data_IF_742097658069
#
_entry.id   IF_742097658069
#
_cell.length_a   1.000
_cell.length_b   1.000
_cell.length_c   1.000
_cell.angle_alpha   90.00
_cell.angle_beta   90.00
_cell.angle_gamma   90.00
#
_symmetry.space_group_name_H-M   'P 1'
#
loop_
_entity.id
_entity.type
_entity.pdbx_description
1 polymer ?
#
# COMPACT_ATOMS: atom_id res chain seq x y z
N UNK A 1 -12.72 13.20 4.39
CA UNK A 1 -12.10 12.26 4.70
C UNK A 1 -11.83 12.43 6.14
N UNK A 2 -12.33 11.91 7.22
CA UNK A 2 -11.84 11.52 8.47
C UNK A 2 -10.31 11.81 8.88
N UNK A 3 -9.76 12.77 9.45
CA UNK A 3 -8.54 12.81 10.08
C UNK A 3 -7.83 11.90 9.97
N UNK A 4 -8.12 10.65 10.57
CA UNK A 4 -7.50 9.14 10.81
C UNK A 4 -7.43 8.85 9.79
N UNK A 5 -8.33 8.97 8.82
CA UNK A 5 -8.24 8.19 7.28
C UNK A 5 -6.96 8.58 6.51
N UNK A 6 -6.64 9.76 6.41
CA UNK A 6 -5.47 10.58 5.75
C UNK A 6 -4.52 10.05 6.78
N UNK A 7 -4.40 9.99 8.07
CA UNK A 7 -3.16 9.37 8.51
C UNK A 7 -2.81 8.09 8.62
N UNK A 8 -4.19 6.89 8.18
CA UNK A 8 -3.79 5.82 8.01
C UNK A 8 -3.58 5.34 7.03
N UNK A 9 -3.81 6.31 5.43
CA UNK A 9 -3.34 6.68 4.64
C UNK A 9 -1.68 6.62 3.84
N UNK A 10 -1.58 7.49 5.15
CA UNK A 10 0.02 8.22 5.27
C UNK A 10 0.55 7.19 5.66
N UNK A 11 0.09 6.13 6.55
CA UNK A 11 1.54 5.11 7.09
C UNK A 11 1.20 4.30 6.36
N UNK A 12 0.45 3.42 5.15
CA UNK A 12 0.27 2.87 4.18
C UNK A 12 1.78 2.80 3.50
N UNK A 13 1.81 4.21 3.01
CA UNK A 13 3.06 4.78 2.34
C UNK A 13 4.24 4.29 2.97
N UNK A 14 4.43 4.98 4.57
CA UNK A 14 5.46 4.42 5.23
C UNK A 14 5.83 2.97 5.23
N UNK A 15 4.63 1.91 5.11
CA UNK A 15 4.92 1.05 5.19
C UNK A 15 5.01 0.26 3.99
N UNK A 16 5.53 1.01 3.39
CA UNK A 16 5.97 0.94 1.84
C UNK A 16 7.46 1.17 1.70
N UNK A 17 7.60 2.47 2.23
CA UNK A 17 8.78 2.87 2.13
C UNK A 17 10.08 2.06 3.21
N UNK A 18 9.50 1.16 4.12
CA UNK A 18 10.29 -0.07 4.75
C UNK A 18 10.57 -0.78 4.03
N UNK A 19 9.87 -1.75 2.83
CA UNK A 19 9.86 -2.32 2.45
C UNK A 19 10.92 -2.31 0.36
N UNK A 20 10.76 -1.25 0.07
CA UNK A 20 11.16 -0.99 -0.80
C UNK A 20 12.02 0.47 -1.13
N UNK A 21 13.15 0.26 -1.91
CA UNK A 21 13.81 1.72 -2.09
C UNK A 21 13.26 2.74 -3.23
N UNK A 22 12.38 1.98 -3.57
CA UNK A 22 11.91 2.80 -5.04
C UNK A 22 10.64 2.81 -4.54
N UNK A 23 10.53 4.22 -4.31
CA UNK A 23 8.72 4.49 -3.32
C UNK A 23 8.95 5.76 -3.53
N UNK A 24 7.23 6.70 -3.45
CA UNK A 24 7.10 7.89 -3.05
C UNK A 24 6.91 8.66 -1.72
N UNK A 25 7.86 9.70 -1.68
CA UNK A 25 7.83 10.66 -0.66
C UNK A 25 6.75 11.13 -0.15
N UNK A 26 6.33 10.71 1.09
CA UNK A 26 4.56 11.68 1.69
C UNK A 26 5.36 12.08 2.92
N UNK A 27 4.40 12.91 3.10
CA UNK A 27 4.38 13.95 4.49
C UNK A 27 2.99 14.37 4.44
N UNK A 28 2.59 14.49 5.94
CA UNK A 28 1.67 15.69 6.51
C UNK A 28 1.33 17.00 6.44
N UNK A 29 0.62 17.90 6.08
CA UNK A 29 0.54 19.05 5.97
C UNK A 29 -0.94 19.83 6.78
N UNK A 30 -1.02 20.51 7.39
CA UNK A 30 -2.09 21.16 8.30
C UNK A 30 -2.42 22.34 7.33
N UNK A 31 -3.76 21.89 7.02
CA UNK A 31 -4.24 22.97 5.84
C UNK A 31 -5.17 24.28 6.97
N UNK A 32 -4.98 25.66 6.77
CA UNK A 32 -5.99 26.21 7.38
C UNK A 32 -6.52 27.07 6.24
N UNK A 33 -7.73 26.61 6.12
CA UNK A 33 -8.76 28.04 5.02
C UNK A 33 -9.20 28.50 5.44
N UNK A 34 -9.02 29.96 5.23
CA UNK A 34 -10.01 31.46 5.85
C UNK A 34 -10.57 32.00 4.85
N UNK A 35 -11.88 31.25 5.11
CA UNK A 35 -13.50 32.27 4.16
C UNK A 35 -13.49 33.86 4.60
N UNK A 36 -13.22 34.65 3.23
CA UNK A 36 -12.71 35.98 3.76
C UNK A 36 -13.96 36.58 3.26
N UNK A 37 -14.64 36.29 2.56
CA UNK A 37 -15.73 37.09 1.99
C UNK A 37 -17.43 37.12 2.75
N UNK A 38 -17.06 36.69 4.45
CA UNK A 38 -18.24 36.71 4.64
C UNK A 38 -18.29 38.32 5.99
N UNK A 39 -19.01 38.57 6.79
CA UNK A 39 -18.94 38.97 8.10
C UNK A 39 -18.13 38.61 9.19
N UNK A 40 -17.36 37.70 8.98
CA UNK A 40 -16.96 37.38 9.62
C UNK A 40 -15.76 36.41 9.35
N UNK A 41 -14.22 36.46 9.55
CA UNK A 41 -13.75 35.29 9.39
C UNK A 41 -13.95 33.85 9.98
N UNK A 42 -14.46 32.80 8.66
CA UNK A 42 -14.35 31.42 9.60
C UNK A 42 -12.84 30.43 8.96
N UNK A 43 -11.94 30.14 9.79
CA UNK A 43 -11.33 29.26 9.93
C UNK A 43 -11.29 27.73 9.81
N UNK A 44 -11.28 26.87 8.98
CA UNK A 44 -11.43 25.72 8.92
C UNK A 44 -9.62 24.69 9.00
N UNK A 45 -9.59 24.05 10.01
CA UNK A 45 -8.26 23.41 9.46
C UNK A 45 -8.61 22.05 9.43
N UNK A 46 -7.54 21.47 8.61
CA UNK A 46 -7.41 20.63 7.72
C UNK A 46 -6.22 19.29 8.27
N UNK A 47 -5.92 18.59 8.36
CA UNK A 47 -4.42 17.87 8.24
C UNK A 47 -4.92 17.05 6.71
N UNK A 48 -4.03 17.33 6.29
CA UNK A 48 -3.92 16.10 4.43
C UNK A 48 -2.32 16.07 4.49
N UNK A 49 -2.61 14.26 3.41
CA UNK A 49 -1.98 14.03 3.12
C UNK A 49 -0.86 14.67 1.18
N UNK A 50 0.13 14.92 1.23
CA UNK A 50 0.90 15.15 0.52
C UNK A 50 1.84 14.36 -0.37
N UNK A 51 1.71 14.19 -1.30
CA UNK A 51 2.46 12.81 -1.99
C UNK A 51 3.50 13.67 -3.02
N UNK A 52 4.45 12.86 -3.38
CA UNK A 52 5.61 13.38 -4.45
C UNK A 52 5.38 12.97 -5.88
N UNK A 53 5.04 13.82 -6.42
CA UNK A 53 4.84 13.45 -7.74
C UNK A 53 6.38 12.41 -8.86
N UNK A 54 5.63 11.76 -9.56
CA UNK A 54 6.10 10.60 -10.22
C UNK A 54 7.43 11.44 -11.22
N UNK A 55 7.74 12.42 -11.79
CA UNK A 55 7.95 12.72 -11.97
C UNK A 55 9.70 13.74 -11.07
N UNK A 56 9.10 14.02 -9.68
CA UNK A 56 10.05 14.56 -8.91
C UNK A 56 10.62 13.14 -8.40
N UNK A 57 9.85 12.17 -7.92
CA UNK A 57 10.15 10.29 -7.87
C UNK A 57 11.11 10.26 -8.37
N UNK A 58 10.87 9.93 -9.82
CA UNK A 58 12.01 9.60 -10.65
C UNK A 58 13.17 10.67 -10.90
N UNK A 59 13.13 12.05 -10.75
CA UNK A 59 14.57 12.82 -10.62
C UNK A 59 15.08 12.37 -9.13
N UNK A 60 14.67 12.18 -7.86
CA UNK A 60 14.99 12.16 -6.64
C UNK A 60 16.36 10.73 -6.73
N UNK A 61 15.40 9.66 -7.46
CA UNK A 61 15.81 8.09 -7.80
C UNK A 61 17.03 8.35 -8.59
N UNK A 62 17.02 9.26 -9.58
CA UNK A 62 17.98 9.05 -10.63
C UNK A 62 17.18 7.84 -11.20
N UNK A 63 16.37 7.35 -11.98
CA UNK A 63 15.55 6.59 -12.51
C UNK A 63 14.52 7.32 -12.86
N UNK A 64 14.23 6.76 -14.42
CA UNK A 64 13.18 7.24 -15.53
C UNK A 64 11.75 6.65 -15.57
N UNK A 65 10.86 7.06 -15.42
CA UNK A 65 8.98 6.27 -15.63
C UNK A 65 9.03 5.41 -16.50
N UNK A 66 8.13 4.72 -16.28
CA UNK A 66 7.66 4.03 -17.71
C UNK A 66 6.17 4.31 -17.63
N UNK A 67 5.94 5.55 -19.06
CA UNK A 67 4.13 5.59 -19.25
C UNK A 67 3.15 5.11 -19.89
N UNK A 68 4.30 3.78 -20.18
CA UNK A 68 3.39 3.00 -20.84
C UNK A 68 3.31 1.29 -20.37
N UNK A 69 2.01 0.58 -20.87
CA UNK A 69 1.66 -0.56 -20.58
C UNK A 69 2.46 -1.37 -20.72
N UNK A 70 3.04 -2.22 -19.29
CA UNK A 70 3.86 -3.57 -19.22
C UNK A 70 3.00 -4.52 -18.88
N UNK A 71 2.97 -5.88 -19.76
CA UNK A 71 2.42 -6.98 -19.26
C UNK A 71 3.04 -7.01 -17.34
N UNK A 72 2.51 -7.82 -16.71
CA UNK A 72 3.21 -8.23 -15.44
C UNK A 72 4.14 -8.77 -15.25
N UNK A 73 3.80 -10.03 -15.91
CA UNK A 73 5.27 -11.45 -15.65
C UNK A 73 6.21 -10.34 -16.72
N UNK A 74 6.43 -9.16 -17.56
CA UNK A 74 7.80 -8.40 -17.69
C UNK A 74 7.89 -7.59 -17.12
N UNK A 75 7.59 -7.59 -15.71
CA UNK A 75 8.17 -6.49 -14.75
C UNK A 75 9.16 -7.46 -13.92
N UNK A 76 10.02 -6.33 -12.86
CA UNK A 76 10.52 -7.64 -12.01
C UNK A 76 10.30 -8.53 -11.05
N UNK A 77 10.64 -9.32 -11.15
CA UNK A 77 9.54 -10.60 -10.03
C UNK A 77 9.81 -10.30 -8.69
N UNK A 78 11.00 -9.88 -8.33
CA UNK A 78 10.94 -9.73 -6.79
C UNK A 78 10.12 -8.42 -6.18
N UNK A 79 10.19 -7.48 -7.16
CA UNK A 79 9.35 -6.39 -7.13
C UNK A 79 8.20 -6.47 -6.99
N UNK A 80 7.75 -6.91 -8.14
CA UNK A 80 6.32 -7.51 -8.11
C UNK A 80 5.88 -8.66 -6.82
N UNK A 81 6.50 -9.19 -6.83
CA UNK A 81 6.19 -10.00 -5.56
C UNK A 81 6.03 -9.47 -4.15
N UNK A 82 6.52 -8.46 -4.10
CA UNK A 82 6.47 -7.62 -2.69
C UNK A 82 5.53 -6.19 -2.66
N UNK A 83 5.23 -6.04 -4.06
CA UNK A 83 3.82 -4.93 -4.48
C UNK A 83 2.62 -5.73 -3.74
N UNK A 84 2.79 -6.96 -4.13
CA UNK A 84 1.52 -7.94 -4.21
C UNK A 84 1.06 -8.43 -2.86
N UNK A 85 2.74 -8.19 -1.87
CA UNK A 85 2.64 -8.92 -0.38
C UNK A 85 2.22 -7.89 0.13
N UNK A 86 3.02 -6.33 -0.45
CA UNK A 86 2.11 -5.10 0.75
C UNK A 86 0.83 -4.77 0.32
N UNK A 87 0.15 -4.75 -0.63
CA UNK A 87 -1.24 -5.04 -1.63
C UNK A 87 -2.08 -5.89 -0.24
N UNK A 88 -1.02 -7.13 -0.09
CA UNK A 88 -2.32 -8.11 0.77
C UNK A 88 -2.20 -7.56 1.45
N UNK A 89 -0.86 -7.20 2.79
CA UNK A 89 -0.53 -6.88 4.32
C UNK A 89 -1.90 -5.63 4.56
N UNK A 90 -2.15 -4.71 3.74
CA UNK A 90 -2.74 -3.26 3.81
C UNK A 90 -4.10 -3.80 3.51
N UNK A 91 -4.30 -5.00 2.92
CA UNK A 91 -5.88 -5.00 2.46
C UNK A 91 -6.38 -4.99 1.07
N UNK A 92 -5.62 -4.37 0.62
CA UNK A 92 -5.71 -3.13 -0.95
C UNK A 92 -6.15 -4.67 -2.01
N UNK A 93 -7.30 -4.72 -2.64
CA UNK A 93 -7.48 -5.02 -4.17
C UNK A 93 -7.51 -3.87 -5.11
N UNK A 94 -7.88 -2.81 -5.23
CA UNK A 94 -7.93 -1.46 -5.83
C UNK A 94 -6.74 -0.77 -7.13
N UNK A 95 -5.77 -1.97 -7.38
CA UNK A 95 -4.75 -1.82 -8.01
C UNK A 95 -5.24 -2.93 -8.92
N UNK A 96 -4.03 -2.69 -10.15
CA UNK A 96 -3.65 -3.20 -11.52
C UNK A 96 -2.38 -2.82 -11.78
N UNK A 97 -1.74 -4.07 -11.69
CA UNK A 97 0.02 -4.15 -12.64
C UNK A 97 -0.14 -3.96 -13.47
N UNK A 98 -1.21 -4.68 -14.73
CA UNK A 98 -1.50 -4.91 -15.98
C UNK A 98 -1.94 -3.33 -16.47
N UNK A 99 -3.09 -3.05 -15.95
CA UNK A 99 -3.44 -1.66 -16.55
C UNK A 99 -2.88 -0.37 -15.97
N UNK A 100 -1.90 -0.47 -15.14
CA UNK A 100 -1.35 0.40 -14.34
C UNK A 100 -2.23 1.43 -13.64
N UNK A 101 -3.31 0.73 -12.65
CA UNK A 101 -4.51 1.47 -11.74
C UNK A 101 -4.00 1.30 -10.79
N UNK A 102 -3.40 2.84 -9.61
CA UNK A 102 -3.14 2.50 -8.48
C UNK A 102 -1.34 2.24 -8.66
N UNK A 103 -0.52 2.48 -9.47
CA UNK A 103 0.25 1.75 -9.84
C UNK A 103 0.93 2.44 -10.92
N UNK A 104 2.43 3.38 -10.69
CA UNK A 104 3.65 3.36 -11.83
C UNK A 104 4.31 2.78 -11.84
N UNK A 105 5.30 2.92 -13.06
CA UNK A 105 6.08 1.97 -13.21
C UNK A 105 7.53 2.83 -13.14
N UNK A 106 8.82 2.78 -12.38
CA UNK A 106 10.01 3.07 -12.94
C UNK A 106 10.76 1.92 -13.20
N UNK A 107 12.32 2.60 -14.09
CA UNK A 107 13.14 1.36 -14.52
C UNK A 107 14.40 1.89 -13.68
N UNK A 108 14.65 0.65 -13.36
CA UNK A 108 15.89 0.74 -12.73
C UNK A 108 17.21 -0.28 -12.98
N UNK A 109 18.26 -0.41 -13.25
CA UNK A 109 19.45 -1.25 -13.36
C UNK A 109 18.68 -2.32 -14.37
N UNK A 110 18.01 -2.09 -15.32
CA UNK A 110 17.60 -3.35 -16.59
C UNK A 110 16.11 -3.91 -16.00
N UNK A 111 15.74 -3.45 -15.02
CA UNK A 111 14.52 -3.69 -14.20
C UNK A 111 13.46 -2.64 -14.36
N UNK A 112 12.39 -3.08 -14.56
CA UNK A 112 10.52 -2.36 -14.12
C UNK A 112 10.09 -2.56 -12.97
N UNK A 113 10.19 -1.60 -12.15
CA UNK A 113 9.94 -1.85 -11.07
C UNK A 113 8.39 -1.00 -10.33
N UNK A 114 7.41 -1.79 -9.98
CA UNK A 114 6.36 -0.99 -10.03
C UNK A 114 5.89 -0.72 -8.24
N UNK A 115 5.64 0.75 -8.63
CA UNK A 115 5.69 1.83 -7.06
C UNK A 115 3.96 1.69 -7.16
N UNK A 116 3.29 1.28 -5.88
CA UNK A 116 2.26 1.72 -5.93
C UNK A 116 1.73 3.36 -5.39
N UNK A 117 0.65 3.56 -5.28
CA UNK A 117 -0.13 4.83 -4.93
C UNK A 117 -1.60 4.51 -4.44
N UNK A 118 -2.23 5.53 -3.97
CA UNK A 118 -3.35 5.55 -3.76
C UNK A 118 -4.01 4.63 -2.78
N UNK A 119 -3.94 4.75 -0.92
CA UNK A 119 -4.57 3.41 -0.96
C UNK A 119 -5.54 3.89 -0.01
N UNK A 120 -6.32 4.68 0.20
CA UNK A 120 -7.71 5.11 0.82
C UNK A 120 -8.62 3.61 0.98
N UNK A 121 -9.09 2.94 -0.43
CA UNK A 121 -9.74 1.86 -0.47
C UNK A 121 -9.18 0.41 0.12
N UNK A 122 -8.16 0.55 1.06
CA UNK A 122 -7.42 -0.52 1.84
C UNK A 122 -8.09 -0.92 2.88
N UNK A 123 -7.92 -2.03 2.95
CA UNK A 123 -8.52 -2.70 4.72
C UNK A 123 -7.64 -1.98 5.88
N UNK A 124 -6.38 -1.99 5.61
CA UNK A 124 -5.82 -1.12 6.37
C UNK A 124 -6.67 0.63 6.99
N UNK A 125 -6.44 1.41 5.72
CA UNK A 125 -7.25 2.98 6.05
C UNK A 125 -8.91 2.26 6.56
N UNK A 126 -9.45 1.11 6.01
CA UNK A 126 -10.78 1.16 6.55
C UNK A 126 -12.10 2.97 6.22
N UNK A 127 -11.58 3.58 5.10
CA UNK A 127 -12.51 4.47 5.39
C UNK A 127 -14.51 4.42 5.45
N UNK A 128 -14.78 5.25 5.71
CA UNK A 128 -16.44 5.21 6.06
C UNK A 128 -17.17 4.23 4.89
N UNK A 129 -16.06 4.82 3.31
CA UNK A 129 -16.94 5.24 2.22
C UNK A 129 -15.89 4.04 1.41
N UNK A 130 -15.27 3.31 2.42
CA UNK A 130 -14.20 2.19 1.12
C UNK A 130 -15.38 1.27 1.15
N UNK A 131 -14.85 0.70 -0.21
CA UNK A 131 -15.87 -0.28 -0.83
C UNK A 131 -14.51 -1.20 -1.49
N UNK A 132 -14.87 -2.37 -1.77
CA UNK A 132 -14.43 -3.98 -2.83
C UNK A 132 -14.07 -3.27 -3.83
N UNK A 133 -13.08 -2.82 -4.51
CA UNK A 133 -12.56 -2.50 -5.44
C UNK A 133 -11.91 -3.72 -6.46
N UNK A 134 -11.52 -3.75 -7.51
CA UNK A 134 -10.89 -4.35 -8.19
C UNK A 134 -10.79 -6.37 -7.69
N UNK A 135 -12.02 -6.36 -7.57
CA UNK A 135 -12.45 -7.91 -7.22
C UNK A 135 -12.13 -8.53 -8.32
N UNK A 136 -12.73 -7.98 -9.34
CA UNK A 136 -12.53 -8.65 -10.68
C UNK A 136 -11.38 -9.08 -10.70
N UNK A 137 -11.16 -10.52 -11.23
CA UNK A 137 -10.14 -11.44 -11.53
C UNK A 137 -9.51 -12.21 -9.73
N UNK A 138 -10.54 -11.87 -8.98
CA UNK A 138 -9.61 -12.60 -7.53
C UNK A 138 -10.60 -14.01 -7.53
N UNK A 139 -9.55 -14.88 -7.22
CA UNK A 139 -9.83 -16.40 -6.76
C UNK A 139 -10.72 -16.47 -5.88
N UNK A 140 -10.48 -15.36 -5.07
CA UNK A 140 -11.81 -15.65 -3.25
C UNK A 140 -12.41 -14.08 -3.28
N UNK A 141 -13.99 -14.57 -3.34
CA UNK A 141 -14.68 -13.54 -3.39
C UNK A 141 -14.99 -13.01 -2.03
N UNK A 142 -14.99 -11.49 -1.90
CA UNK A 142 -14.64 -10.84 -0.38
C UNK A 142 -15.51 -9.72 -0.84
N UNK A 143 -16.32 -9.46 0.12
CA UNK A 143 -17.22 -8.49 0.23
C UNK A 143 -17.15 -6.81 1.45
N UNK A 144 -15.69 -6.84 2.19
CA UNK A 144 -15.18 -6.13 3.02
C UNK A 144 -13.84 -6.05 2.36
N UNK A 145 -13.43 -4.57 2.69
CA UNK A 145 -11.86 -4.10 2.17
C UNK A 145 -10.75 -4.69 3.55
N UNK A 146 -11.57 -5.04 4.86
CA UNK A 146 -10.79 -5.79 5.35
C UNK A 146 -10.23 -7.62 5.08
N UNK A 147 -11.10 -7.80 4.46
CA UNK A 147 -10.88 -9.22 3.94
C UNK A 147 -10.02 -9.42 2.75
N UNK A 148 -8.73 -9.94 3.19
CA UNK A 148 -7.54 -9.80 2.73
C UNK A 148 -7.57 -11.06 1.35
N UNK A 149 -7.19 -10.50 0.47
CA UNK A 149 -7.09 -11.47 -1.05
C UNK A 149 -5.78 -11.07 -1.81
N UNK A 150 -5.63 -12.07 -2.54
CA UNK A 150 -4.06 -12.10 -3.03
C UNK A 150 -4.57 -11.45 -4.41
N UNK A 151 -3.70 -10.85 -4.88
CA UNK A 151 -3.96 -10.47 -6.42
C UNK A 151 -2.92 -10.25 -7.33
N UNK A 152 -1.64 -10.62 -6.64
CA UNK A 152 -0.42 -10.87 -7.58
C UNK A 152 -0.64 -12.02 -8.59
N UNK A 153 0.33 -11.94 -9.48
CA UNK A 153 0.45 -13.29 -10.65
C UNK A 153 1.74 -13.87 -10.05
N UNK A 154 1.82 -15.24 -10.73
CA UNK A 154 2.59 -16.71 -10.48
C UNK A 154 3.98 -16.03 -10.93
N UNK A 155 4.60 -16.58 -10.25
CA UNK A 155 6.29 -16.11 -10.32
C UNK A 155 7.13 -17.14 -9.69
N UNK A 156 8.20 -17.70 -9.89
CA UNK A 156 8.89 -18.78 -9.11
C UNK A 156 8.16 -18.85 -7.74
N UNK A 157 8.29 -20.06 -7.53
CA UNK A 157 8.02 -20.29 -5.70
C UNK A 157 8.94 -19.69 -4.75
N UNK A 158 10.57 -20.17 -5.25
CA UNK A 158 11.36 -19.56 -4.83
C UNK A 158 11.19 -17.83 -4.33
N UNK A 159 11.05 -16.95 -5.22
CA UNK A 159 10.53 -15.95 -5.26
C UNK A 159 9.48 -15.70 -4.59
N UNK A 160 8.85 -16.29 -4.13
CA UNK A 160 7.74 -15.86 -3.12
C UNK A 160 8.59 -15.92 -1.99
N UNK A 161 8.89 -17.33 -1.72
CA UNK A 161 9.72 -17.36 -0.25
C UNK A 161 11.02 -16.51 -0.05
N UNK A 162 11.40 -16.31 -0.73
CA UNK A 162 12.56 -15.20 -0.75
C UNK A 162 12.05 -13.62 -0.04
N UNK A 163 10.87 -13.16 -1.32
CA UNK A 163 10.52 -12.13 -0.56
C UNK A 163 9.79 -11.75 0.98
N UNK A 164 9.14 -12.80 1.07
CA UNK A 164 8.41 -13.94 2.17
C UNK A 164 9.11 -13.46 3.23
N UNK A 165 10.96 -13.84 3.32
CA UNK A 165 11.98 -13.97 4.20
C UNK A 165 11.96 -12.28 4.66
N UNK A 166 12.19 -11.31 3.43
CA UNK A 166 12.77 -9.83 3.92
C UNK A 166 11.77 -9.19 4.32
N UNK A 167 10.43 -9.64 4.05
CA UNK A 167 9.36 -8.93 4.69
C UNK A 167 9.16 -9.14 6.03
N UNK A 168 9.49 -10.33 6.62
CA UNK A 168 9.85 -11.13 7.92
C UNK A 168 10.84 -10.61 8.55
N UNK A 169 11.93 -10.09 8.29
CA UNK A 169 13.07 -9.25 8.59
C UNK A 169 12.64 -7.81 8.82
N UNK A 170 11.81 -7.27 8.05
CA UNK A 170 11.26 -6.06 8.27
C UNK A 170 9.99 -5.73 9.55
N UNK A 171 9.85 -6.89 10.05
CA UNK A 171 8.29 -6.73 10.80
C UNK A 171 8.81 -5.80 11.93
N UNK A 172 9.56 -5.88 12.62
CA UNK A 172 10.69 -4.78 13.97
C UNK A 172 10.06 -3.14 13.21
N UNK A 173 10.28 -2.66 12.19
CA UNK A 173 10.30 -1.38 11.42
C UNK A 173 9.23 -1.35 11.09
N UNK A 174 8.56 -1.97 10.72
CA UNK A 174 6.65 -1.98 10.21
C UNK A 174 6.29 -1.34 11.28
N UNK A 175 5.97 -2.04 12.83
CA UNK A 175 5.88 -2.05 13.68
C UNK A 175 5.71 -0.58 14.57
N UNK A 176 7.16 -0.06 14.21
CA UNK A 176 8.30 1.24 14.56
C UNK A 176 7.71 2.51 14.24
N UNK A 177 7.28 2.08 12.31
CA UNK A 177 6.19 2.79 11.64
C UNK A 177 4.62 2.76 12.41
N UNK A 178 3.92 2.30 12.29
CA UNK A 178 2.69 1.73 13.19
C UNK A 178 2.59 2.65 14.22
N UNK A 179 3.84 2.38 15.45
CA UNK A 179 3.74 3.39 16.44
C UNK A 179 4.08 4.73 16.77
N UNK A 180 4.88 5.34 15.89
CA UNK A 180 4.58 6.73 15.27
C UNK A 180 3.78 7.18 14.90
N UNK A 181 2.41 6.62 14.16
CA UNK A 181 0.90 7.46 14.49
C UNK A 181 -0.02 7.32 15.46
N UNK A 182 0.46 6.31 16.67
CA UNK A 182 -0.30 6.27 17.94
C UNK A 182 -1.24 7.92 18.39
N UNK A 183 -0.30 8.43 18.25
CA UNK A 183 -0.88 9.93 18.57
C UNK A 183 -1.24 11.10 17.56
N UNK A 184 -1.09 10.48 16.32
CA UNK A 184 -1.88 11.29 15.62
C UNK A 184 -3.48 11.01 15.02
N UNK A 185 -3.68 9.72 15.42
CA UNK A 185 -4.94 9.24 15.46
C UNK A 185 -5.93 9.77 16.93
N UNK A 186 -6.89 10.32 16.61
CA UNK A 186 -8.16 10.65 16.79
C UNK A 186 -8.61 9.93 17.85
N UNK A 187 -8.87 8.65 16.79
CA UNK A 187 -9.42 7.07 17.31
C UNK A 187 -8.92 6.14 17.95
N UNK A 188 -8.47 5.90 19.37
CA UNK A 188 -7.45 4.89 19.96
C UNK A 188 -8.09 3.90 19.46
N UNK A 189 -9.03 3.34 19.10
CA UNK A 189 -9.93 2.20 18.62
C UNK A 189 -9.15 1.66 17.29
N UNK A 190 -8.60 2.73 16.31
CA UNK A 190 -8.28 2.57 15.04
C UNK A 190 -6.50 2.39 15.36
N UNK A 191 -6.06 2.76 16.18
CA UNK A 191 -4.79 1.90 16.46
C UNK A 191 -4.46 0.90 17.12
N UNK A 192 -5.15 -0.01 17.92
CA UNK A 192 -5.69 -1.20 17.97
C UNK A 192 -5.63 -1.63 17.03
N UNK A 193 -6.78 -1.11 16.21
CA UNK A 193 -7.05 -2.22 14.90
C UNK A 193 -5.91 -2.53 13.89
N UNK A 194 -5.13 -1.40 13.35
CA UNK A 194 -3.99 -1.23 12.61
C UNK A 194 -3.16 -2.45 13.40
N UNK A 195 -2.99 -2.49 14.28
CA UNK A 195 -1.83 -3.15 15.12
C UNK A 195 -2.10 -4.79 14.75
N UNK A 196 -3.49 -4.83 15.20
CA UNK A 196 -4.02 -6.44 15.28
C UNK A 196 -3.98 -6.88 13.23
N UNK A 197 -4.59 -6.01 12.82
CA UNK A 197 -4.69 -6.23 11.07
C UNK A 197 -3.24 -6.32 11.21
N UNK A 198 -2.05 -5.96 10.89
CA UNK A 198 -0.77 -5.83 10.24
C UNK A 198 -0.18 -7.14 11.32
N UNK A 199 -0.36 -7.21 12.65
CA UNK A 199 -0.20 -8.62 13.17
C UNK A 199 -0.59 -9.99 12.09
N UNK A 200 -1.88 -9.88 12.13
CA UNK A 200 -2.52 -11.30 11.63
C UNK A 200 -1.96 -11.51 10.26
N UNK A 201 -1.43 -10.55 9.63
CA UNK A 201 -0.41 -10.83 8.37
C UNK A 201 0.52 -11.03 8.59
N UNK A 202 1.77 -10.85 9.63
CA UNK A 202 2.51 -11.93 10.00
C UNK A 202 2.78 -12.83 10.55
N UNK A 203 1.53 -13.08 11.15
CA UNK A 203 1.29 -14.52 11.49
C UNK A 203 0.50 -15.23 10.19
N UNK A 204 0.20 -15.16 9.25
CA UNK A 204 0.24 -15.45 7.66
C UNK A 204 1.45 -15.79 7.21
N UNK A 205 2.20 -15.03 7.58
CA UNK A 205 4.09 -15.21 6.64
C UNK A 205 4.85 -16.27 7.51
N UNK A 206 4.54 -16.14 8.56
CA UNK A 206 5.49 -17.68 9.63
C UNK A 206 4.69 -18.87 9.26
N UNK A 207 3.20 -19.16 9.32
CA UNK A 207 3.01 -20.24 9.30
C UNK A 207 3.11 -20.78 7.51
N UNK A 208 3.50 -21.54 6.88
CA UNK A 208 4.11 -21.80 6.00
C UNK A 208 2.79 -22.56 5.19
N UNK A 209 1.99 -23.11 6.13
CA UNK A 209 0.57 -24.07 5.46
C UNK A 209 -0.05 -22.32 4.88
N UNK A 210 -0.15 -21.47 6.08
CA UNK A 210 -1.42 -20.65 5.67
C UNK A 210 -0.98 -19.56 4.58
N UNK A 211 0.69 -19.43 4.41
CA UNK A 211 1.34 -18.31 3.25
C UNK A 211 1.10 -19.25 2.16
N UNK A 212 1.30 -20.62 1.87
CA UNK A 212 0.87 -21.17 0.53
C UNK A 212 -0.50 -21.15 0.17
N UNK A 213 -1.62 -21.65 1.22
CA UNK A 213 -2.94 -21.65 1.06
C UNK A 213 -3.87 -20.19 0.49
N UNK A 214 -3.00 -18.81 1.32
CA UNK A 214 -3.44 -17.77 1.21
C UNK A 214 -2.91 -17.09 -0.01
N UNK A 215 -1.74 -17.39 -0.51
CA UNK A 215 -1.02 -16.26 -1.44
C UNK A 215 -0.48 -17.06 -2.77
N UNK A 216 0.27 -18.15 -2.00
CA UNK A 216 0.72 -18.58 -3.39
C UNK A 216 0.00 -19.38 -4.56
N UNK A 217 -1.02 -20.08 -4.19
CA UNK A 217 -1.78 -21.04 -4.82
C UNK A 217 -3.22 -20.20 -5.35
N UNK A 218 -3.16 -18.99 -4.82
CA UNK A 218 -3.76 -17.74 -5.30
C UNK A 218 -3.13 -16.70 -6.45
N UNK A 219 -1.64 -17.22 -6.44
CA UNK A 219 -1.56 -16.25 -7.90
C UNK A 219 -1.86 -16.06 -9.01
N UNK A 220 -2.38 -15.38 -9.70
CA UNK A 220 -2.85 -15.36 -10.67
C UNK A 220 -2.33 -15.79 -12.59
N UNK A 221 -2.45 -16.19 -12.90
CA UNK A 221 -1.78 -16.32 -14.72
C UNK A 221 -1.93 -15.37 -14.81
N UNK A 222 -1.13 -15.02 -16.56
CA UNK A 222 -0.89 -13.73 -16.92
C UNK A 222 -2.18 -13.98 -17.95
#
# INVERSE_FOLDING_TARGET
MNDDAVIKEYLAYKLFEVLSPVYFQTRLADLEWIETSGKRDKSIKATTLVFEDVDEAASRLGIPEIRRNIPALQQDDKASVRLALFQYMIGNTDYSTKGRHNIKLLFQDGKIIPVPFDFDLSGLVNASYAHVSGAQNLSKNITEVTQRAYKGYSRDRMIFYQVRDEILEKETQIFEEINAIENLLEEKRDFKRIHSFVREFFEILRDEKKFEKRIVLHARQS
#
